data_IF_670957880360
#
_entry.id   IF_670957880360
#
_cell.length_a   1.000
_cell.length_b   1.000
_cell.length_c   1.000
_cell.angle_alpha   90.00
_cell.angle_beta   90.00
_cell.angle_gamma   90.00
#
_symmetry.space_group_name_H-M   'P 1'
#
loop_
_entity.id
_entity.type
_entity.pdbx_description
1 polymer ?
#
# COMPACT_ATOMS: atom_id res chain seq x y z
N UNK A 1 13.65 -9.77 8.17
CA UNK A 1 14.06 -10.33 6.01
C UNK A 1 15.93 -9.50 6.38
N UNK A 2 15.49 -7.64 6.90
CA UNK A 2 16.82 -7.34 6.63
C UNK A 2 17.77 -7.61 7.25
N UNK A 3 17.52 -8.43 8.76
CA UNK A 3 18.41 -9.04 9.44
C UNK A 3 19.13 -10.21 9.13
N UNK A 4 18.37 -10.98 8.11
CA UNK A 4 18.56 -12.04 7.69
C UNK A 4 19.66 -12.06 6.26
N UNK A 5 19.18 -10.59 5.50
CA UNK A 5 20.25 -10.20 4.70
C UNK A 5 21.30 -9.57 4.87
N UNK A 6 21.53 -9.06 6.10
CA UNK A 6 22.92 -8.15 6.53
C UNK A 6 23.54 -9.57 7.17
N UNK A 7 23.01 -10.87 6.86
CA UNK A 7 24.12 -12.08 7.95
C UNK A 7 24.40 -12.94 6.50
N UNK A 8 24.30 -12.46 5.10
CA UNK A 8 24.20 -13.27 3.81
C UNK A 8 25.73 -13.06 3.04
N UNK A 9 26.62 -13.17 3.11
CA UNK A 9 27.91 -12.98 2.32
C UNK A 9 28.00 -12.77 1.01
N UNK A 10 26.67 -13.61 0.03
CA UNK A 10 26.24 -12.68 -1.19
C UNK A 10 25.36 -11.28 -1.19
N UNK A 11 25.35 -10.86 0.03
CA UNK A 11 24.71 -9.22 0.24
C UNK A 11 25.26 -8.00 0.94
N UNK A 12 25.57 -7.37 0.03
CA UNK A 12 25.82 -5.75 0.74
C UNK A 12 24.78 -5.09 1.85
N UNK A 13 25.35 -5.42 2.87
CA UNK A 13 24.32 -5.09 4.22
C UNK A 13 23.89 -3.49 4.13
N UNK A 14 25.07 -3.14 3.61
CA UNK A 14 24.96 -1.60 3.58
C UNK A 14 24.32 -0.73 2.03
N UNK A 15 23.70 -1.78 1.51
CA UNK A 15 22.94 -1.57 0.51
C UNK A 15 21.65 -2.16 -0.07
N UNK A 16 20.83 -1.85 0.88
CA UNK A 16 19.56 -2.57 1.35
C UNK A 16 18.94 -1.56 0.60
N UNK A 17 17.71 -2.29 -0.08
CA UNK A 17 16.73 -1.78 -0.33
C UNK A 17 15.10 -1.98 -0.10
N UNK A 18 13.60 -1.65 -0.73
CA UNK A 18 12.60 -2.07 -0.36
C UNK A 18 11.89 -1.61 -1.71
N UNK A 19 10.98 -2.69 -2.18
CA UNK A 19 10.07 -2.15 -3.01
C UNK A 19 8.80 -3.09 -2.47
N UNK A 20 8.14 -1.80 -1.95
CA UNK A 20 6.44 -2.25 -1.58
C UNK A 20 5.75 -1.28 -3.00
N UNK A 21 4.37 -2.55 -3.01
CA UNK A 21 3.62 -2.56 -3.96
C UNK A 21 1.82 -2.36 -3.58
N UNK A 22 1.41 -1.84 -4.16
CA UNK A 22 -0.15 -1.85 -3.36
C UNK A 22 -0.23 -1.39 -1.95
N UNK A 23 -0.76 -2.10 -1.03
CA UNK A 23 -0.94 -2.33 0.15
C UNK A 23 0.75 -2.18 1.06
N UNK A 24 1.23 -3.50 0.19
CA UNK A 24 2.76 -3.00 0.72
C UNK A 24 3.34 -2.07 0.51
N UNK A 25 3.21 -0.99 -0.19
CA UNK A 25 3.90 0.38 -0.68
C UNK A 25 3.68 0.92 0.88
N UNK A 26 2.49 1.22 1.25
CA UNK A 26 2.51 2.15 2.79
C UNK A 26 3.60 1.01 3.69
N UNK A 27 3.31 -0.36 3.96
CA UNK A 27 4.17 -1.03 4.58
C UNK A 27 5.40 -1.09 4.47
N UNK A 28 6.24 -0.65 3.32
CA UNK A 28 7.55 -0.46 2.75
C UNK A 28 7.90 0.97 3.32
N UNK A 29 6.87 2.12 3.53
CA UNK A 29 7.45 3.36 4.17
C UNK A 29 7.48 3.19 5.91
N UNK A 30 6.47 1.80 6.10
CA UNK A 30 6.13 2.10 7.73
C UNK A 30 7.84 1.17 7.85
N UNK A 31 8.12 0.56 7.07
CA UNK A 31 9.59 -0.81 7.71
C UNK A 31 10.67 0.45 7.25
N UNK A 32 11.10 1.28 6.56
CA UNK A 32 11.69 2.12 6.23
C UNK A 32 12.44 3.60 7.46
N UNK A 33 10.64 3.30 8.76
CA UNK A 33 10.81 4.55 9.88
C UNK A 33 11.28 3.52 10.62
N UNK A 34 11.13 2.23 10.52
CA UNK A 34 11.78 1.72 11.55
C UNK A 34 12.88 1.13 11.88
N UNK A 35 13.73 1.06 10.40
CA UNK A 35 14.59 0.34 10.06
C UNK A 35 15.57 0.57 9.23
N UNK A 36 16.66 1.76 10.19
CA UNK A 36 17.76 2.65 9.46
C UNK A 36 18.79 2.17 8.63
N UNK A 37 18.83 1.05 7.75
CA UNK A 37 19.43 -0.19 7.24
C UNK A 37 18.80 0.08 6.20
N UNK A 38 17.68 0.18 5.73
CA UNK A 38 16.80 0.11 4.48
C UNK A 38 17.13 1.64 3.76
N UNK A 39 18.02 1.45 2.80
CA UNK A 39 18.99 3.08 2.49
C UNK A 39 17.94 3.49 1.17
N UNK A 40 17.00 2.53 0.25
CA UNK A 40 16.01 3.77 -0.41
C UNK A 40 15.16 2.54 -0.56
N UNK A 41 13.93 3.18 -0.39
CA UNK A 41 12.79 2.63 -0.43
C UNK A 41 11.78 3.24 -2.05
N UNK A 42 11.06 2.50 -2.88
CA UNK A 42 10.13 2.31 -3.40
C UNK A 42 8.68 2.34 -3.22
N UNK A 43 7.77 2.55 -3.06
CA UNK A 43 6.45 2.40 -2.66
C UNK A 43 5.73 2.76 -4.25
N UNK A 44 5.23 1.79 -4.80
CA UNK A 44 4.52 1.95 -5.86
C UNK A 44 3.12 1.51 -5.94
N UNK A 45 2.02 2.47 -6.20
CA UNK A 45 0.67 2.32 -6.31
C UNK A 45 0.24 1.69 -5.19
N UNK A 46 0.62 2.75 -4.35
CA UNK A 46 0.70 2.35 -2.65
C UNK A 46 -0.62 2.50 -2.10
N UNK A 47 -1.15 1.73 -1.09
CA UNK A 47 -1.98 2.40 0.18
C UNK A 47 -1.94 2.79 1.53
N UNK A 48 -2.39 3.52 1.95
CA UNK A 48 -2.61 3.47 2.94
C UNK A 48 -3.38 2.35 3.82
N UNK A 49 -3.37 1.14 3.98
CA UNK A 49 -3.81 0.25 4.55
C UNK A 49 -4.71 0.66 5.83
N UNK A 50 -3.88 1.31 6.88
CA UNK A 50 -4.98 2.36 8.15
C UNK A 50 -5.96 2.77 7.78
N UNK A 51 -5.55 4.06 6.87
CA UNK A 51 -6.68 4.68 6.01
C UNK A 51 -7.84 4.40 5.82
N UNK A 52 -7.35 3.64 4.89
CA UNK A 52 -8.66 2.83 3.80
C UNK A 52 -9.70 2.04 5.00
N UNK A 53 -8.79 1.06 5.59
CA UNK A 53 -9.62 0.36 6.77
C UNK A 53 -10.28 1.00 7.77
N UNK A 54 -9.86 2.09 8.18
CA UNK A 54 -10.48 3.05 9.25
C UNK A 54 -11.07 4.26 8.63
N UNK A 55 -11.37 4.69 7.42
CA UNK A 55 -12.15 5.78 6.45
C UNK A 55 -12.83 5.53 5.31
N UNK A 56 -12.40 3.74 5.03
CA UNK A 56 -13.26 3.22 3.57
C UNK A 56 -12.12 4.10 2.67
N UNK A 57 -12.54 3.95 1.38
CA UNK A 57 -12.41 4.68 0.21
C UNK A 57 -12.31 6.32 -0.22
N UNK A 58 -11.28 7.13 -0.25
CA UNK A 58 -11.95 8.49 -0.58
C UNK A 58 -12.49 8.70 1.21
N UNK A 59 -11.65 8.52 2.08
CA UNK A 59 -12.46 8.73 3.59
C UNK A 59 -13.98 8.59 3.64
N UNK A 60 -14.38 7.94 2.84
CA UNK A 60 -16.32 8.31 2.77
C UNK A 60 -16.86 7.53 4.12
N UNK A 61 -16.34 6.58 4.45
CA UNK A 61 -16.46 6.29 5.79
C UNK A 61 -16.30 6.84 7.30
N UNK A 62 -15.39 8.37 7.43
CA UNK A 62 -14.68 8.56 7.98
C UNK A 62 -15.83 9.20 8.99
N UNK A 63 -16.23 8.36 9.90
CA UNK A 63 -17.02 8.63 10.97
C UNK A 63 -16.65 7.80 12.06
N UNK A 64 -17.26 8.14 13.29
CA UNK A 64 -17.14 7.27 14.70
C UNK A 64 -17.52 5.95 14.69
N UNK A 65 -19.29 6.62 14.46
CA UNK A 65 -20.26 5.53 13.87
C UNK A 65 -19.93 4.86 13.08
N UNK A 66 -19.76 4.47 11.86
CA UNK A 66 -18.82 3.48 11.10
C UNK A 66 -17.68 2.60 11.04
N UNK A 67 -17.22 3.24 12.27
CA UNK A 67 -15.92 2.52 12.60
C UNK A 67 -16.45 1.53 13.95
N UNK A 68 -17.67 2.05 14.91
CA UNK A 68 -18.56 1.45 15.56
C UNK A 68 -18.79 -0.02 14.77
N UNK A 69 -19.94 0.27 14.11
CA UNK A 69 -20.64 -0.39 13.06
C UNK A 69 -18.92 -1.56 12.75
N UNK A 70 -18.41 -1.08 12.06
CA UNK A 70 -16.96 -2.37 11.08
C UNK A 70 -16.57 -3.31 12.88
N UNK A 71 -16.28 -2.25 14.17
CA UNK A 71 -15.82 -3.12 15.16
C UNK A 71 -16.94 -4.25 15.73
N UNK A 72 -18.82 -3.71 15.90
CA UNK A 72 -19.10 -4.56 16.37
C UNK A 72 -19.32 -5.87 15.24
N UNK A 73 -19.22 -5.72 13.69
CA UNK A 73 -19.30 -6.65 13.17
C UNK A 73 -18.56 -7.87 12.98
N UNK A 74 -17.25 -7.34 13.20
CA UNK A 74 -16.00 -8.10 13.57
C UNK A 74 -15.91 -8.82 14.56
N UNK A 75 -16.43 -8.06 15.78
CA UNK A 75 -16.49 -9.28 17.27
C UNK A 75 -17.73 -10.35 16.75
N UNK A 76 -18.72 -9.84 16.21
CA UNK A 76 -19.79 -11.16 16.00
C UNK A 76 -19.24 -11.85 15.21
N UNK A 77 -18.40 -11.83 14.12
CA UNK A 77 -18.04 -12.33 12.88
C UNK A 77 -16.91 -13.45 13.87
N UNK A 78 -15.77 -13.15 14.48
CA UNK A 78 -15.09 -13.74 15.24
C UNK A 78 -15.92 -14.70 16.08
N UNK A 79 -17.01 -14.41 16.91
CA UNK A 79 -17.29 -15.29 17.95
C UNK A 79 -18.29 -16.10 16.74
N UNK A 80 -18.74 -16.12 15.92
CA UNK A 80 -19.43 -17.03 15.06
C UNK A 80 -18.83 -18.01 14.69
N UNK A 81 -17.21 -17.62 13.55
CA UNK A 81 -16.06 -18.11 13.37
C UNK A 81 -15.69 -19.22 14.38
N UNK A 82 -15.47 -18.71 15.45
CA UNK A 82 -15.31 -19.90 16.84
C UNK A 82 -16.21 -20.90 17.25
N UNK A 83 -17.23 -20.49 17.02
CA UNK A 83 -18.39 -21.62 17.13
C UNK A 83 -18.20 -22.69 16.18
N UNK A 84 -18.61 -21.76 14.75
CA UNK A 84 -17.99 -23.29 13.48
C UNK A 84 -16.90 -23.68 13.33
N UNK A 85 -15.79 -23.11 14.11
CA UNK A 85 -14.56 -23.69 14.12
C UNK A 85 -13.68 -24.02 12.45
N UNK A 86 -14.48 -22.65 11.94
CA UNK A 86 -14.17 -22.18 10.91
C UNK A 86 -13.85 -20.66 10.26
N UNK A 87 -13.54 -20.00 9.30
CA UNK A 87 -13.09 -18.65 9.63
C UNK A 87 -13.85 -18.39 7.53
N UNK A 88 -14.41 -17.29 8.22
CA UNK A 88 -15.26 -16.74 7.28
C UNK A 88 -14.47 -16.08 6.08
N UNK A 89 -14.38 -15.78 5.02
CA UNK A 89 -13.53 -15.17 4.08
C UNK A 89 -14.56 -14.10 3.60
N UNK A 90 -13.59 -13.05 3.40
CA UNK A 90 -14.35 -11.63 2.79
C UNK A 90 -14.66 -11.40 1.46
N UNK A 91 -14.49 -12.59 0.57
CA UNK A 91 -14.53 -12.34 -0.70
C UNK A 91 -13.28 -11.84 -1.53
N UNK A 92 -12.66 -12.14 -2.53
CA UNK A 92 -11.76 -11.24 -3.24
C UNK A 92 -12.16 -10.29 -3.98
N UNK A 93 -11.65 -10.12 -5.24
CA UNK A 93 -12.60 -9.32 -6.35
C UNK A 93 -13.54 -9.66 -6.91
N UNK A 94 -14.91 -8.90 -6.93
CA UNK A 94 -16.12 -8.82 -7.32
C UNK A 94 -16.03 -10.24 -8.31
N UNK A 95 -16.97 -11.07 -8.70
CA UNK A 95 -17.13 -11.99 -9.24
C UNK A 95 -18.70 -12.50 -9.22
N UNK A 96 -19.52 -12.48 -10.35
CA UNK A 96 -19.17 -11.96 -11.64
C UNK A 96 -19.05 -10.15 -12.02
N UNK A 97 -18.39 -9.71 -12.61
CA UNK A 97 -18.46 -8.25 -12.32
C UNK A 97 -19.45 -7.10 -12.51
N UNK A 98 -20.19 -6.21 -11.68
CA UNK A 98 -21.03 -5.76 -12.08
C UNK A 98 -21.32 -5.04 -13.07
N UNK A 99 -21.91 -4.81 -14.31
CA UNK A 99 -22.36 -4.01 -15.24
C UNK A 99 -21.74 -2.38 -15.27
N UNK A 100 -22.55 -2.00 -13.92
CA UNK A 100 -22.41 -0.56 -13.22
C UNK A 100 -21.08 -0.47 -12.66
N UNK A 101 -20.10 -1.26 -12.39
CA UNK A 101 -18.85 -1.49 -11.41
C UNK A 101 -18.08 -0.13 -11.88
N UNK A 102 -17.78 0.57 -10.65
CA UNK A 102 -16.49 1.57 -11.50
C UNK A 102 -15.59 1.22 -11.70
N UNK A 103 -14.47 2.14 -12.46
CA UNK A 103 -13.33 1.75 -13.54
C UNK A 103 -12.38 1.30 -12.61
N UNK A 104 -12.13 1.81 -11.56
CA UNK A 104 -10.91 0.73 -10.65
C UNK A 104 -11.88 -0.67 -10.27
N UNK A 105 -12.55 -1.05 -9.66
CA UNK A 105 -13.34 -2.77 -9.84
C UNK A 105 -13.02 -3.22 -11.11
N UNK A 106 -13.61 -2.65 -12.45
CA UNK A 106 -13.18 -2.80 -13.66
C UNK A 106 -11.72 -3.57 -13.50
N UNK A 107 -10.73 -2.81 -13.26
CA UNK A 107 -9.64 -3.03 -13.61
C UNK A 107 -8.91 -3.84 -12.70
N UNK A 108 -9.45 -4.57 -11.46
CA UNK A 108 -8.88 -5.31 -10.46
C UNK A 108 -9.77 -6.17 -11.40
N UNK A 109 -10.95 -6.52 -11.74
CA UNK A 109 -11.36 -7.57 -11.99
C UNK A 109 -10.87 -8.50 -13.17
N UNK A 110 -10.32 -7.49 -14.23
CA UNK A 110 -9.42 -7.42 -15.60
C UNK A 110 -8.00 -8.17 -15.36
N UNK A 111 -7.16 -7.41 -14.15
CA UNK A 111 -6.10 -8.33 -13.42
C UNK A 111 -6.51 -9.61 -12.66
N UNK A 112 -6.93 -9.57 -11.25
CA UNK A 112 -7.49 -10.49 -10.90
C UNK A 112 -8.30 -11.91 -10.96
N UNK A 113 -9.04 -11.74 -12.12
CA UNK A 113 -10.23 -12.26 -12.24
C UNK A 113 -10.10 -13.10 -13.80
N UNK A 114 -8.81 -12.80 -14.52
CA UNK A 114 -8.38 -13.03 -15.48
C UNK A 114 -7.02 -14.00 -15.97
N UNK A 115 -6.67 -14.37 -16.87
CA UNK A 115 -5.13 -15.24 -16.92
C UNK A 115 -4.55 -13.94 -16.85
N UNK A 116 -4.24 -12.37 -17.07
CA UNK A 116 -3.50 -11.66 -16.70
C UNK A 116 -2.72 -11.71 -15.65
N UNK A 117 -3.29 -11.57 -14.45
CA UNK A 117 -2.90 -11.71 -13.10
C UNK A 117 -3.60 -12.69 -12.00
N UNK A 118 -4.56 -13.72 -12.91
CA UNK A 118 -4.72 -14.92 -11.93
C UNK A 118 -3.65 -15.70 -10.75
N UNK A 119 -3.96 -15.67 -9.70
CA UNK A 119 -3.23 -17.19 -9.37
C UNK A 119 -4.26 -17.60 -8.15
N UNK A 120 -4.02 -19.18 -7.59
CA UNK A 120 -4.95 -19.71 -6.73
C UNK A 120 -4.65 -19.71 -5.49
N UNK A 121 -3.45 -18.73 -4.99
CA UNK A 121 -2.76 -18.58 -3.57
C UNK A 121 -3.24 -16.61 -3.93
N UNK A 122 -3.51 -16.01 -4.70
CA UNK A 122 -4.08 -14.67 -4.45
C UNK A 122 -5.41 -14.74 -3.69
N UNK A 123 -5.48 -13.93 -2.61
CA UNK A 123 -6.73 -13.69 -2.12
C UNK A 123 -7.92 -12.78 -2.84
N UNK A 124 -6.79 -11.76 -3.86
CA UNK A 124 -7.68 -10.80 -4.45
C UNK A 124 -8.68 -11.84 -5.61
N UNK A 125 -7.90 -13.13 -6.39
CA UNK A 125 -8.15 -13.85 -7.14
C UNK A 125 -9.28 -15.19 -6.94
N UNK A 126 -9.44 -15.45 -5.24
CA UNK A 126 -10.08 -16.56 -5.07
C UNK A 126 -11.01 -15.72 -4.10
N UNK A 127 -11.35 -16.16 -2.98
CA UNK A 127 -12.48 -16.52 -1.70
C UNK A 127 -11.58 -15.16 -0.72
N UNK A 128 -10.75 -14.10 -1.09
CA UNK A 128 -9.90 -13.23 -0.10
C UNK A 128 -9.29 -13.82 0.84
N UNK A 129 -9.26 -12.86 1.98
CA UNK A 129 -8.79 -12.85 3.18
C UNK A 129 -9.85 -13.42 4.20
N UNK A 130 -9.54 -13.49 5.35
CA UNK A 130 -10.67 -13.74 6.34
C UNK A 130 -11.22 -12.25 6.78
N UNK A 131 -12.22 -12.32 6.92
CA UNK A 131 -13.65 -11.09 7.09
C UNK A 131 -12.39 -9.90 8.65
N UNK A 132 -11.94 -10.86 9.13
CA UNK A 132 -11.65 -9.94 10.51
C UNK A 132 -10.32 -9.83 10.30
N UNK A 133 -9.49 -10.13 9.32
CA UNK A 133 -8.31 -9.97 9.14
C UNK A 133 -7.60 -8.76 9.45
N UNK A 134 -8.41 -7.81 8.88
CA UNK A 134 -8.26 -6.09 8.65
C UNK A 134 -8.38 -5.72 9.69
N UNK A 135 -9.10 -5.83 10.79
CA UNK A 135 -9.63 -4.76 12.00
C UNK A 135 -8.64 -4.32 12.51
N UNK A 136 -7.35 -4.91 12.64
CA UNK A 136 -5.81 -4.45 13.45
C UNK A 136 -5.52 -3.08 12.61
N UNK A 137 -5.43 -2.92 11.17
CA UNK A 137 -5.51 -1.78 10.44
C UNK A 137 -6.47 -0.73 10.84
N UNK A 138 -7.48 -0.94 11.21
CA UNK A 138 -8.54 0.24 11.62
C UNK A 138 -8.51 1.10 12.86
N UNK A 139 -7.30 -0.16 13.52
CA UNK A 139 -7.10 0.78 14.40
C UNK A 139 -5.44 0.94 15.15
N UNK A 140 -4.65 1.23 13.96
CA UNK A 140 -3.19 1.19 13.97
C UNK A 140 -3.28 2.85 12.72
N UNK A 141 -2.23 2.97 12.91
CA UNK A 141 -1.88 4.47 12.03
C UNK A 141 -0.13 4.34 12.20
N UNK A 142 -0.03 3.12 10.60
CA UNK A 142 1.36 2.87 9.83
C UNK A 142 2.23 4.08 9.09
N UNK A 143 1.70 5.22 9.19
CA UNK A 143 2.11 6.34 8.81
C UNK A 143 2.84 7.24 9.06
N UNK A 144 2.29 7.39 10.59
CA UNK A 144 2.56 8.24 11.68
C UNK A 144 3.95 8.70 11.74
N UNK A 145 4.76 7.97 11.36
CA UNK A 145 6.39 8.53 11.82
C UNK A 145 7.11 8.27 10.31
N UNK A 146 6.13 8.77 9.11
CA UNK A 146 7.38 8.98 7.60
C UNK A 146 7.92 9.92 7.31
N UNK A 147 7.83 11.24 8.28
CA UNK A 147 7.85 12.20 8.38
C UNK A 147 9.60 12.06 9.03
N UNK A 148 10.03 11.15 9.36
CA UNK A 148 11.16 10.99 10.09
C UNK A 148 12.32 10.14 9.06
N UNK A 149 11.36 9.63 8.23
CA UNK A 149 12.69 8.89 7.08
C UNK A 149 13.47 9.71 6.76
N UNK A 150 14.91 9.41 7.08
CA UNK A 150 16.18 10.09 6.99
C UNK A 150 16.16 9.26 5.23
N UNK A 151 16.04 7.93 5.21
CA UNK A 151 16.65 7.42 3.44
C UNK A 151 16.43 8.05 2.62
N UNK A 152 16.50 7.71 1.65
CA UNK A 152 15.69 8.15 0.01
C UNK A 152 14.29 6.88 0.12
N UNK A 153 13.29 8.04 -0.63
CA UNK A 153 12.15 7.45 -0.88
C UNK A 153 11.25 7.73 -2.56
N UNK A 154 10.52 6.97 -3.07
CA UNK A 154 10.58 7.37 -4.55
C UNK A 154 8.96 6.70 -4.03
N UNK A 155 7.85 7.75 -4.28
CA UNK A 155 6.19 7.10 -4.37
C UNK A 155 6.26 6.85 -5.68
N UNK A 156 5.81 5.99 -6.75
CA UNK A 156 4.90 6.36 -7.69
C UNK A 156 3.76 5.67 -7.99
N UNK A 157 2.69 6.41 -8.60
CA UNK A 157 1.12 6.48 -8.89
C UNK A 157 1.07 6.32 -10.60
N UNK A 158 -0.16 6.09 -10.54
CA UNK A 158 -0.40 5.99 -12.29
C UNK A 158 -1.38 7.44 -12.28
N UNK A 159 -1.55 8.32 -12.96
CA UNK A 159 -2.06 9.20 -13.26
C UNK A 159 -3.84 9.09 -12.86
N UNK A 160 -4.51 7.62 -13.53
CA UNK A 160 -5.71 7.39 -13.35
C UNK A 160 -5.95 6.39 -12.04
N UNK A 161 -5.03 5.99 -11.08
CA UNK A 161 -5.33 5.10 -10.12
C UNK A 161 -5.93 6.19 -9.19
N UNK A 162 -7.21 5.19 -8.75
CA UNK A 162 -8.47 5.45 -7.35
C UNK A 162 -6.68 5.73 -6.19
N UNK A 163 -6.35 4.93 -5.96
CA UNK A 163 -5.70 5.14 -4.51
C UNK A 163 -4.44 6.27 -4.81
N UNK A 164 -3.97 6.66 -5.68
CA UNK A 164 -3.38 7.79 -5.93
C UNK A 164 -3.09 8.82 -5.18
N UNK A 165 -4.47 9.69 -4.51
CA UNK A 165 -4.50 10.52 -2.85
C UNK A 165 -3.69 9.97 -2.00
N UNK A 166 -3.50 8.46 -1.86
CA UNK A 166 -2.89 7.75 -0.62
C UNK A 166 -1.34 8.29 -0.62
N UNK A 167 -0.68 7.92 -1.90
CA UNK A 167 0.61 8.31 -2.11
C UNK A 167 1.03 10.44 -1.83
N UNK A 168 -0.18 10.64 -2.56
CA UNK A 168 -0.38 12.02 -3.05
C UNK A 168 -0.18 12.71 -0.94
N UNK A 169 -1.23 12.36 -0.53
CA UNK A 169 -0.59 12.43 1.22
C UNK A 169 -0.04 11.88 2.14
N UNK A 170 1.05 10.96 1.44
CA UNK A 170 1.88 10.23 2.30
C UNK A 170 2.89 11.32 1.94
N UNK A 171 3.12 11.67 0.85
CA UNK A 171 4.39 12.19 0.21
C UNK A 171 4.15 13.42 0.66
N UNK A 172 2.98 14.41 1.18
CA UNK A 172 2.99 15.56 1.78
C UNK A 172 3.23 15.82 2.96
N UNK A 173 2.53 14.68 3.62
CA UNK A 173 2.90 14.34 5.01
C UNK A 173 4.33 14.18 5.55
N UNK A 174 4.83 13.42 5.01
CA UNK A 174 6.23 13.00 4.68
C UNK A 174 7.27 14.46 4.99
N UNK A 175 7.33 15.30 3.31
CA UNK A 175 7.72 16.26 3.23
C UNK A 175 7.21 17.37 4.55
N UNK A 176 6.17 17.89 4.70
CA UNK A 176 5.76 18.73 6.08
C UNK A 176 5.14 18.39 7.06
N UNK A 177 5.16 17.19 7.32
CA UNK A 177 4.16 16.49 8.36
C UNK A 177 3.11 16.80 8.92
N UNK A 178 2.07 17.40 7.97
CA UNK A 178 0.88 17.49 7.62
C UNK A 178 0.24 17.43 6.82
N UNK A 179 -0.95 16.77 6.37
CA UNK A 179 -1.71 16.21 4.72
C UNK A 179 -2.77 16.43 5.15
N UNK A 180 -3.71 16.46 4.17
CA UNK A 180 -4.96 15.94 4.02
C UNK A 180 -5.28 14.48 4.41
N UNK A 181 -6.28 13.81 5.43
CA UNK A 181 -6.71 12.32 5.83
C UNK A 181 -5.33 11.75 6.94
N UNK A 182 -4.87 12.84 7.34
CA UNK A 182 -4.08 12.69 8.40
C UNK A 182 -4.31 13.91 9.43
N UNK A 183 -5.01 13.24 10.90
CA UNK A 183 -5.40 14.37 11.67
C UNK A 183 -3.96 14.50 13.46
N UNK A 184 -2.95 14.03 12.65
CA UNK A 184 -1.98 14.35 13.61
C UNK A 184 -0.88 15.09 12.63
N UNK A 185 -0.36 16.21 13.21
CA UNK A 185 0.66 17.18 12.86
C UNK A 185 2.05 17.10 13.50
N UNK A 186 3.22 16.77 12.95
CA UNK A 186 4.33 16.40 12.72
C UNK A 186 5.44 18.11 12.16
N UNK A 187 6.91 17.51 12.79
CA UNK A 187 7.71 18.71 11.83
C UNK A 187 8.01 17.47 10.42
N UNK A 188 8.18 18.98 9.67
CA UNK A 188 9.01 18.17 8.58
C UNK A 188 10.18 17.37 8.26
N UNK A 189 9.87 16.70 7.12
CA UNK A 189 11.39 15.71 6.73
C UNK A 189 12.11 17.01 7.17
N UNK A 190 13.33 15.98 8.10
CA UNK A 190 15.02 15.92 7.96
C UNK A 190 15.88 16.22 7.04
N UNK A 191 15.44 15.60 5.88
CA UNK A 191 16.07 15.45 4.71
C UNK A 191 15.11 15.22 3.03
N UNK A 192 14.20 16.57 3.26
CA UNK A 192 13.54 16.28 2.03
C UNK A 192 14.19 16.17 0.62
N UNK A 193 15.35 16.72 0.36
CA UNK A 193 16.21 16.84 -0.82
C UNK A 193 16.06 15.12 -1.31
N UNK A 194 16.14 14.02 -0.57
CA UNK A 194 16.19 12.75 -1.16
C UNK A 194 14.79 11.94 -1.21
N UNK A 195 13.30 12.82 -1.10
CA UNK A 195 12.25 12.65 -1.39
C UNK A 195 11.47 12.86 -3.04
N UNK A 196 10.48 11.52 -3.66
CA UNK A 196 10.09 11.96 -4.73
C UNK A 196 8.93 11.63 -4.87
N UNK A 197 8.30 12.16 -5.82
CA UNK A 197 6.77 11.54 -6.03
C UNK A 197 6.71 11.85 -7.64
N UNK A 198 6.40 10.67 -8.01
CA UNK A 198 6.19 10.36 -9.61
C UNK A 198 4.89 10.04 -9.76
N UNK A 199 4.71 11.07 -10.66
CA UNK A 199 2.62 10.20 -11.31
C UNK A 199 3.03 9.90 -12.57
N UNK A 200 2.45 8.79 -13.28
CA UNK A 200 2.73 8.41 -14.47
C UNK A 200 1.37 8.11 -15.25
N UNK A 201 1.73 9.65 -16.48
CA UNK A 201 0.65 9.54 -17.48
C UNK A 201 0.05 8.56 -18.12
N UNK A 202 -1.75 8.70 -17.52
CA UNK A 202 -2.32 7.38 -17.90
C UNK A 202 -2.73 6.28 -17.22
N UNK A 203 -1.61 5.64 -16.33
CA UNK A 203 -1.79 4.66 -15.76
C UNK A 203 -2.95 4.48 -14.98
N UNK A 204 -3.33 3.30 -14.43
CA UNK A 204 -4.27 2.74 -13.52
C UNK A 204 -3.40 2.37 -12.69
N UNK A 205 -4.35 1.76 -11.75
CA UNK A 205 -3.36 1.19 -10.72
C UNK A 205 -2.67 0.01 -10.68
N UNK A 206 -3.96 -0.94 -11.89
CA UNK A 206 -3.02 -2.46 -12.08
C UNK A 206 -2.20 -2.00 -13.24
N UNK A 207 -2.02 -1.03 -13.82
CA UNK A 207 -1.06 -1.28 -15.19
C UNK A 207 0.49 -0.76 -14.17
N UNK A 208 0.93 -0.21 -12.74
CA UNK A 208 1.47 -0.66 -12.70
C UNK A 208 1.92 -1.95 -11.18
N UNK A 209 1.37 -3.19 -11.85
CA UNK A 209 1.86 -4.34 -11.11
C UNK A 209 2.40 -4.98 -12.12
N UNK A 210 2.14 -4.73 -13.61
CA UNK A 210 3.12 -5.74 -14.49
C UNK A 210 2.96 -5.05 -16.11
N UNK A 211 3.00 -3.62 -16.23
CA UNK A 211 2.98 -2.62 -16.94
C UNK A 211 1.80 -2.82 -17.59
N UNK A 212 0.82 -3.54 -17.77
CA UNK A 212 -0.39 -3.42 -18.99
C UNK A 212 -0.08 -3.41 -20.43
N UNK A 213 -0.65 -3.18 -21.05
CA UNK A 213 -0.57 -3.66 -22.72
C UNK A 213 0.54 -2.69 -23.11
N UNK A 214 1.00 -1.38 -22.19
CA UNK A 214 1.72 0.13 -22.57
C UNK A 214 3.05 -0.08 -21.96
N UNK A 215 3.18 -1.79 -21.22
CA UNK A 215 4.65 -1.30 -20.35
C UNK A 215 4.68 0.20 -19.51
N UNK A 216 3.31 -0.21 -18.80
CA UNK A 216 3.65 1.19 -18.07
C UNK A 216 4.13 1.45 -16.49
N UNK A 217 4.81 0.75 -16.64
CA UNK A 217 5.91 0.47 -15.04
C UNK A 217 7.14 1.57 -15.49
N UNK A 218 7.51 2.94 -14.79
CA UNK A 218 8.81 3.58 -15.29
C UNK A 218 9.77 2.95 -14.93
N UNK A 219 10.40 1.69 -15.42
CA UNK A 219 11.40 1.35 -14.85
C UNK A 219 13.04 1.72 -14.81
N UNK A 220 12.96 2.67 -15.66
CA UNK A 220 14.45 3.81 -15.58
C UNK A 220 14.22 4.83 -14.36
N UNK A 221 13.03 5.34 -14.30
CA UNK A 221 13.18 6.17 -13.01
C UNK A 221 13.01 5.62 -11.60
N UNK A 222 12.88 4.41 -11.39
CA UNK A 222 12.76 3.06 -10.47
C UNK A 222 14.39 2.47 -10.25
N UNK A 223 14.98 2.53 -11.48
CA UNK A 223 16.24 1.96 -11.47
C UNK A 223 17.70 2.80 -11.20
N UNK A 224 17.49 4.14 -11.80
CA UNK A 224 18.08 5.44 -11.41
C UNK A 224 17.82 6.26 -10.36
N UNK A 225 17.00 5.84 -9.30
CA UNK A 225 16.83 6.02 -8.18
C UNK A 225 16.99 4.73 -7.33
N UNK A 226 17.03 4.01 -7.82
CA UNK A 226 17.88 2.78 -6.79
C UNK A 226 19.40 2.75 -6.32
N UNK A 227 19.83 2.70 -7.89
CA UNK A 227 21.63 3.18 -7.88
C UNK A 227 22.19 4.61 -7.33
N UNK A 228 21.19 5.31 -7.96
CA UNK A 228 21.91 7.00 -7.35
C UNK A 228 21.67 6.52 -5.26
N UNK A 229 20.90 5.54 -4.91
CA UNK A 229 20.72 5.66 -3.68
C UNK A 229 21.52 4.96 -2.80
N UNK A 230 21.66 3.56 -3.59
CA UNK A 230 22.39 2.50 -3.33
C UNK A 230 24.50 2.69 -3.27
N UNK A 231 24.51 3.80 -4.31
CA UNK A 231 26.02 3.70 -4.34
C UNK A 231 26.66 4.67 -4.00
N UNK A 232 25.81 5.06 -2.40
CA UNK A 232 26.47 6.42 -2.16
C UNK A 232 27.19 5.62 -0.60
#
# INVERSE_FOLDING_TARGET
AVDYLSMRDDVDAGRIAIIGICGWGGIALNAATQDPRIKATAAITMYDMTRVNGNGYFDADDSEESRYSARKAWAEARTADLKKKTFTQAGGVVDPLPEDAPQFIKDYYAYYKTPRGYHKRSGNSTDGWRTTGCQAYANTRFLYYINEIRSAVLIVHGEKAHSRYFGESAFRYMMDGKAEGYDFVRKPNPVPANKQLLIVPGASHCDLYDGGEKGMIPWDNIEEFLKKNLNK
#
